data_IF_044313737488
#
_entry.id   IF_044313737488
#
_cell.length_a   1.000
_cell.length_b   1.000
_cell.length_c   1.000
_cell.angle_alpha   90.00
_cell.angle_beta   90.00
_cell.angle_gamma   90.00
#
_symmetry.space_group_name_H-M   'P 1'
#
loop_
_entity.id
_entity.type
_entity.pdbx_description
1 polymer ?
#
# COMPACT_ATOMS: atom_id res chain seq x y z
N UNK A 1 3.37 -1.27 7.10
CA UNK A 1 3.52 -1.50 5.74
C UNK A 1 3.97 -0.21 4.97
N UNK A 2 5.07 -0.35 4.38
CA UNK A 2 5.21 1.22 3.67
C UNK A 2 5.59 0.22 1.76
N UNK A 3 5.18 1.16 0.72
CA UNK A 3 5.32 0.61 -0.60
C UNK A 3 6.62 1.36 -0.82
N UNK A 4 7.27 1.83 -0.24
CA UNK A 4 8.62 2.95 -0.57
C UNK A 4 9.85 2.45 0.06
N UNK A 5 11.15 2.49 -0.49
CA UNK A 5 12.00 2.22 1.06
C UNK A 5 13.12 3.38 1.02
N UNK A 6 13.47 4.08 1.85
CA UNK A 6 15.18 5.12 1.66
C UNK A 6 15.97 4.85 1.18
N UNK A 7 17.17 5.49 0.71
CA UNK A 7 18.18 4.94 0.19
C UNK A 7 19.23 4.05 1.18
N UNK A 8 18.97 4.08 2.57
CA UNK A 8 19.70 2.71 3.22
C UNK A 8 19.19 1.63 3.10
N UNK A 9 17.21 1.04 2.53
CA UNK A 9 17.47 -0.22 2.37
C UNK A 9 18.90 -0.95 1.03
N UNK A 10 18.93 -2.31 1.66
CA UNK A 10 20.19 -3.14 1.10
C UNK A 10 19.70 -3.15 -0.41
N UNK A 11 18.43 -3.69 -0.43
CA UNK A 11 18.18 -4.02 -2.25
C UNK A 11 17.66 -2.58 -2.96
N UNK A 12 17.61 -1.90 -2.33
CA UNK A 12 18.00 -0.34 -3.44
C UNK A 12 19.56 0.02 -3.42
N UNK A 13 19.99 -0.16 -2.35
CA UNK A 13 22.00 -0.08 -2.28
C UNK A 13 22.13 -1.03 -3.75
N UNK A 14 22.14 -2.25 -3.80
CA UNK A 14 22.54 -3.15 -4.14
C UNK A 14 22.12 -3.20 -6.13
N UNK A 15 20.87 -1.95 -6.26
CA UNK A 15 20.27 -1.75 -7.72
C UNK A 15 19.98 -0.67 -7.74
N UNK A 16 20.70 0.19 -7.31
CA UNK A 16 20.84 1.48 -7.65
C UNK A 16 21.67 2.23 -8.71
N UNK A 17 21.89 3.32 -9.14
CA UNK A 17 22.52 4.23 -10.52
C UNK A 17 24.06 4.80 -9.37
N UNK A 18 23.79 4.67 -8.23
CA UNK A 18 24.73 5.62 -7.77
C UNK A 18 25.80 4.31 -7.26
N UNK A 19 25.79 3.08 -7.67
CA UNK A 19 26.88 2.37 -7.42
C UNK A 19 26.98 2.09 -6.19
N UNK A 20 25.95 1.03 -5.55
CA UNK A 20 25.81 0.93 -4.25
C UNK A 20 25.68 2.04 -3.27
N UNK A 21 25.98 3.42 -3.29
CA UNK A 21 25.84 4.77 -2.56
C UNK A 21 23.72 5.16 -2.04
N UNK A 22 23.83 5.63 -1.34
CA UNK A 22 22.59 6.10 -1.13
C UNK A 22 21.54 7.16 -1.65
N UNK A 23 22.08 7.63 -2.66
CA UNK A 23 21.66 8.61 -4.02
C UNK A 23 21.07 7.85 -5.43
N UNK A 24 20.81 8.65 -6.62
CA UNK A 24 20.47 7.75 -7.39
C UNK A 24 19.33 7.54 -8.10
N UNK A 25 18.96 6.88 -8.90
CA UNK A 25 17.41 6.07 -9.02
C UNK A 25 17.40 4.34 -8.98
N UNK A 26 16.83 3.89 -8.60
CA UNK A 26 16.92 2.44 -9.26
C UNK A 26 17.15 2.25 -10.07
N UNK A 27 17.90 1.21 -10.44
CA UNK A 27 18.37 0.63 -11.91
C UNK A 27 17.57 -0.20 -12.68
N UNK A 28 17.41 -0.37 -13.60
CA UNK A 28 15.84 -0.41 -14.28
C UNK A 28 16.06 -1.74 -14.02
N UNK A 29 16.71 -2.57 -14.04
CA UNK A 29 17.10 -4.15 -13.74
C UNK A 29 16.66 -4.81 -12.11
N UNK A 30 16.60 -3.52 -11.09
CA UNK A 30 15.92 -4.06 -10.32
C UNK A 30 14.93 -5.17 -10.02
N UNK A 31 15.25 -6.22 -8.81
CA UNK A 31 14.18 -6.79 -9.43
C UNK A 31 13.30 -6.53 -8.50
N UNK A 32 13.80 -5.51 -7.56
CA UNK A 32 12.45 -4.89 -6.03
C UNK A 32 12.08 -3.66 -6.31
N UNK A 33 12.70 -2.64 -7.56
CA UNK A 33 12.00 -1.04 -7.24
C UNK A 33 11.33 -1.07 -8.37
N UNK A 34 10.99 0.03 -8.91
CA UNK A 34 10.29 1.37 -10.39
C UNK A 34 11.87 2.32 -10.20
N UNK A 35 12.25 2.32 -11.54
CA UNK A 35 13.51 3.81 -11.19
C UNK A 35 12.73 4.93 -11.59
N UNK A 36 11.54 5.11 -11.51
CA UNK A 36 10.65 6.25 -11.50
C UNK A 36 8.71 5.50 -10.87
N UNK A 37 8.62 6.58 -9.84
CA UNK A 37 7.69 5.66 -9.30
C UNK A 37 6.38 5.78 -10.26
N UNK A 38 5.42 4.70 -10.08
CA UNK A 38 4.36 4.62 -10.90
C UNK A 38 2.97 4.90 -10.55
N UNK A 39 2.96 5.85 -9.61
CA UNK A 39 1.61 6.37 -8.91
C UNK A 39 2.12 7.97 -8.25
N UNK A 40 1.25 8.57 -8.13
CA UNK A 40 1.73 9.83 -7.63
C UNK A 40 1.45 9.83 -5.93
N UNK A 41 2.25 11.00 -5.25
CA UNK A 41 2.33 10.97 -3.77
C UNK A 41 3.77 10.04 -3.43
N UNK A 42 4.53 10.05 -4.45
CA UNK A 42 5.56 8.81 -4.02
C UNK A 42 6.65 9.75 -3.19
N UNK A 43 7.03 9.37 -2.38
CA UNK A 43 8.28 9.71 -1.59
C UNK A 43 9.71 8.26 -1.56
N UNK A 44 10.64 8.85 -1.47
CA UNK A 44 12.00 7.91 -1.74
C UNK A 44 11.76 6.98 -2.62
N UNK A 45 12.12 5.56 -2.97
CA UNK A 45 12.02 4.57 -3.79
C UNK A 45 11.08 3.25 -3.69
N UNK A 46 9.90 3.76 -4.78
CA UNK A 46 9.26 2.92 -4.64
C UNK A 46 9.10 1.41 -5.42
N UNK A 47 8.42 0.75 -4.74
CA UNK A 47 9.10 -0.58 -4.24
C UNK A 47 7.67 -1.25 -5.53
N UNK A 48 8.45 -2.21 -7.25
CA UNK A 48 7.61 -2.44 -7.86
C UNK A 48 6.72 -3.68 -7.37
N UNK A 49 5.67 -3.94 -7.35
CA UNK A 49 4.55 -5.10 -6.80
C UNK A 49 4.05 -5.88 -7.49
N UNK A 50 4.86 -5.55 -8.86
CA UNK A 50 4.66 -6.71 -10.17
C UNK A 50 5.87 -7.58 -10.24
N UNK A 51 7.07 -7.44 -9.19
CA UNK A 51 7.75 -8.36 -9.32
C UNK A 51 7.88 -9.29 -8.14
N UNK A 52 8.06 -10.42 -8.91
CA UNK A 52 7.91 -11.37 -7.47
C UNK A 52 8.84 -11.72 -6.74
N UNK A 53 10.12 -11.36 -6.85
CA UNK A 53 11.00 -11.10 -5.83
C UNK A 53 10.19 -9.80 -4.61
N UNK A 54 9.61 -8.67 -5.11
CA UNK A 54 9.03 -8.10 -4.25
C UNK A 54 8.19 -8.10 -3.17
N UNK A 55 7.21 -9.64 -4.10
CA UNK A 55 6.18 -10.12 -3.22
C UNK A 55 6.76 -11.14 -2.10
N UNK A 56 7.79 -11.71 -2.67
CA UNK A 56 8.33 -12.20 -1.74
C UNK A 56 9.28 -11.85 -0.33
N UNK A 57 9.82 -11.15 -0.87
CA UNK A 57 10.30 -10.03 0.14
C UNK A 57 8.66 -9.71 1.06
N UNK A 58 7.76 -8.97 0.47
CA UNK A 58 6.66 -8.57 1.58
C UNK A 58 6.31 -9.81 2.26
N UNK A 59 5.62 -11.09 1.62
CA UNK A 59 5.30 -12.30 2.68
C UNK A 59 6.63 -12.69 3.21
N UNK A 60 7.54 -12.75 3.49
CA UNK A 60 8.64 -13.22 4.70
C UNK A 60 9.06 -12.13 5.47
N UNK A 61 8.42 -10.93 5.37
CA UNK A 61 8.59 -9.86 5.90
C UNK A 61 7.32 -9.27 7.04
N UNK A 62 5.93 -9.57 6.16
CA UNK A 62 4.73 -9.53 7.21
C UNK A 62 4.81 -11.05 8.25
N UNK A 63 4.84 -12.28 7.63
CA UNK A 63 5.10 -13.41 8.16
C UNK A 63 6.10 -13.48 9.15
N UNK A 64 7.35 -12.95 9.20
CA UNK A 64 8.26 -13.02 10.42
C UNK A 64 7.71 -11.57 11.52
N UNK A 65 7.07 -10.38 11.20
CA UNK A 65 6.71 -10.15 12.42
C UNK A 65 5.43 -10.38 12.79
N UNK A 66 4.51 -11.18 12.62
CA UNK A 66 3.43 -11.93 13.05
C UNK A 66 4.22 -12.96 13.81
N UNK A 67 4.54 -13.86 13.27
CA UNK A 67 5.20 -15.22 13.92
C UNK A 67 6.39 -14.91 15.19
N UNK A 68 7.37 -14.32 15.00
CA UNK A 68 8.19 -13.83 16.13
C UNK A 68 7.43 -12.41 16.80
N UNK A 69 6.88 -11.39 16.59
CA UNK A 69 6.64 -10.70 17.36
C UNK A 69 5.28 -10.12 17.88
N UNK A 70 4.68 -11.32 17.41
CA UNK A 70 2.74 -12.04 17.65
C UNK A 70 2.54 -10.68 18.03
N UNK A 71 2.39 -9.67 16.86
CA UNK A 71 1.47 -8.63 16.79
C UNK A 71 0.35 -8.82 15.97
N UNK A 72 -0.97 -8.26 16.40
CA UNK A 72 -2.07 -8.76 16.28
C UNK A 72 -2.78 -7.74 14.88
N UNK A 73 -1.66 -6.89 13.78
CA UNK A 73 -2.28 -6.26 12.93
C UNK A 73 -1.30 -5.53 12.30
N UNK A 74 -1.53 -4.95 11.09
CA UNK A 74 -0.45 -3.96 10.26
C UNK A 74 -1.70 -3.14 9.30
N UNK A 75 -1.11 -1.34 9.53
CA UNK A 75 -1.99 -0.66 9.12
C UNK A 75 -0.42 -0.16 7.71
N UNK A 76 -1.39 -0.51 6.43
CA UNK A 76 -0.39 -0.47 5.21
C UNK A 76 -0.16 0.67 5.04
N UNK A 77 1.04 1.66 4.69
CA UNK A 77 0.92 3.03 4.30
C UNK A 77 1.13 3.20 2.88
N UNK A 78 -0.07 4.05 2.33
CA UNK A 78 -0.15 4.79 0.97
C UNK A 78 0.05 3.65 0.01
N UNK A 79 -1.36 2.75 0.65
CA UNK A 79 -1.90 1.66 -0.75
C UNK A 79 -2.18 2.26 -1.51
N UNK A 80 -2.66 3.39 -2.27
CA UNK A 80 -2.33 3.94 -3.85
C UNK A 80 -1.30 3.71 -4.26
N UNK A 81 -0.07 3.76 -3.84
CA UNK A 81 1.32 3.19 -4.63
C UNK A 81 1.11 1.84 -5.18
N UNK A 82 0.71 1.15 -4.78
CA UNK A 82 0.98 -0.58 -5.15
C UNK A 82 0.19 -0.70 -6.12
N UNK A 83 -0.33 0.44 -7.20
CA UNK A 83 -0.20 -0.21 -8.66
C UNK A 83 0.77 0.26 -9.29
N UNK A 84 0.99 -0.32 -10.90
CA UNK A 84 2.23 -0.01 -11.64
C UNK A 84 1.66 0.24 -13.09
N UNK A 85 0.17 1.07 -13.01
CA UNK A 85 -0.32 1.39 -14.08
C UNK A 85 -0.27 2.89 -14.25
N UNK A 86 -0.13 3.86 -13.40
CA UNK A 86 -0.19 5.15 -13.27
C UNK A 86 1.13 5.59 -13.94
N UNK A 87 1.73 7.08 -13.20
CA UNK A 87 2.56 7.70 -13.62
C UNK A 87 2.85 8.80 -12.20
N UNK A 88 3.95 9.13 -11.88
CA UNK A 88 4.20 10.01 -10.60
C UNK A 88 3.88 11.25 -11.12
N UNK A 89 2.52 11.67 -12.15
CA UNK A 89 2.19 12.99 -12.67
C UNK A 89 1.23 12.64 -12.08
N UNK A 90 0.52 11.67 -12.82
CA UNK A 90 -0.91 11.22 -12.70
C UNK A 90 -1.99 11.01 -11.53
N UNK A 91 -2.66 12.34 -10.84
CA UNK A 91 -2.74 11.98 -9.81
C UNK A 91 -4.49 11.43 -10.10
N UNK A 92 -5.12 11.71 -11.03
CA UNK A 92 -6.53 11.09 -11.52
C UNK A 92 -6.27 9.51 -11.97
N UNK A 93 -5.34 9.03 -12.64
CA UNK A 93 -4.87 7.58 -12.44
C UNK A 93 -4.78 6.96 -11.05
N UNK A 94 -3.96 7.50 -10.16
CA UNK A 94 -3.36 7.11 -9.23
C UNK A 94 -4.56 6.82 -8.22
N UNK A 95 -5.74 7.84 -7.80
CA UNK A 95 -6.89 7.80 -7.33
C UNK A 95 -8.25 6.94 -7.86
N UNK A 96 -7.89 6.43 -9.77
CA UNK A 96 -9.32 5.46 -9.59
C UNK A 96 -8.86 4.19 -9.67
N UNK A 97 -9.87 3.59 -9.82
CA UNK A 97 -9.47 2.23 -9.31
C UNK A 97 -8.65 1.58 -10.26
N UNK A 98 -7.76 0.74 -9.63
CA UNK A 98 -6.92 -0.04 -9.81
C UNK A 98 -6.69 -1.34 -10.02
N UNK A 99 -7.07 -2.68 -10.80
CA UNK A 99 -7.59 -3.99 -10.58
C UNK A 99 -6.32 -4.65 -9.97
N UNK A 100 -4.65 -3.88 -10.57
CA UNK A 100 -3.56 -4.60 -9.82
C UNK A 100 -3.21 -4.28 -8.69
N UNK A 101 -3.71 -3.42 -8.08
CA UNK A 101 -3.15 -3.02 -6.64
C UNK A 101 -4.50 -3.86 -6.09
N UNK A 102 -5.61 -3.89 -6.30
CA UNK A 102 -6.95 -4.86 -6.09
C UNK A 102 -6.31 -6.12 -5.58
N UNK A 103 -5.79 -6.68 -6.77
CA UNK A 103 -5.23 -8.35 -6.70
C UNK A 103 -3.44 -8.28 -5.63
N UNK A 104 -2.88 -7.63 -5.89
CA UNK A 104 -1.85 -7.34 -5.31
C UNK A 104 -2.39 -7.33 -3.47
N UNK A 105 -3.18 -6.41 -3.06
CA UNK A 105 -3.30 -6.14 -1.88
C UNK A 105 -4.03 -7.25 -1.34
N UNK A 106 -5.26 -7.92 -1.88
CA UNK A 106 -6.03 -9.13 -1.41
C UNK A 106 -4.58 -10.54 -1.14
N UNK A 107 -3.89 -10.67 -2.44
CA UNK A 107 -2.74 -11.28 -1.84
C UNK A 107 -1.75 -10.74 -0.77
N UNK A 108 -1.24 -9.27 -0.81
CA UNK A 108 -0.55 -9.61 0.61
C UNK A 108 -1.56 -9.74 2.12
N UNK A 109 -2.71 -9.44 1.85
CA UNK A 109 -3.90 -10.06 2.68
C UNK A 109 -3.49 -11.50 3.32
N UNK A 110 -3.83 -12.04 2.45
CA UNK A 110 -3.69 -13.72 2.54
C UNK A 110 -2.40 -14.18 3.08
N UNK A 111 -1.32 -13.50 2.58
CA UNK A 111 0.08 -13.65 3.33
C UNK A 111 -0.20 -13.61 4.86
N UNK A 112 -1.04 -12.83 5.37
CA UNK A 112 -1.09 -12.68 6.85
C UNK A 112 -1.81 -13.80 7.34
N UNK A 113 -3.34 -14.08 7.28
CA UNK A 113 -3.96 -14.89 7.58
C UNK A 113 -3.37 -15.65 7.46
N UNK A 114 -2.27 -16.40 6.67
CA UNK A 114 -1.58 -17.57 6.63
C UNK A 114 -1.78 -17.81 8.02
N UNK A 115 -0.55 -17.12 8.75
CA UNK A 115 -0.39 -17.24 10.03
C UNK A 115 -0.77 -16.89 11.04
N UNK A 116 -1.99 -15.76 11.11
CA UNK A 116 -2.75 -15.85 12.19
C UNK A 116 -4.01 -15.51 11.22
N UNK A 117 -5.01 -16.64 11.22
CA UNK A 117 -6.53 -16.15 10.84
C UNK A 117 -7.13 -14.64 11.15
N UNK A 118 -6.98 -14.50 12.42
CA UNK A 118 -7.80 -13.23 13.38
C UNK A 118 -7.14 -12.02 13.19
N UNK A 119 -5.54 -11.92 12.00
CA UNK A 119 -4.95 -10.63 12.05
C UNK A 119 -5.61 -9.59 11.26
N UNK A 120 -5.44 -8.13 11.86
CA UNK A 120 -6.13 -7.17 11.53
C UNK A 120 -4.92 -6.53 10.27
N UNK A 121 -6.01 -6.44 8.95
CA UNK A 121 -5.56 -5.83 7.93
C UNK A 121 -5.97 -4.70 7.61
N UNK A 122 -5.42 -3.30 7.57
CA UNK A 122 -5.86 -2.09 7.73
C UNK A 122 -4.89 -1.33 6.48
N UNK A 123 -6.00 -0.81 5.41
CA UNK A 123 -5.57 0.18 4.73
C UNK A 123 -5.60 1.46 4.80
N UNK A 124 -4.29 2.36 4.39
CA UNK A 124 -4.90 3.97 4.83
C UNK A 124 -4.72 3.85 2.76
N UNK A 125 -5.76 3.78 2.29
CA UNK A 125 -6.15 4.24 0.85
C UNK A 125 -6.70 5.14 0.25
N UNK A 126 -7.78 5.90 1.05
CA UNK A 126 -8.33 7.27 0.67
C UNK A 126 -8.81 7.75 -0.74
N UNK A 127 -9.13 6.63 -1.29
CA UNK A 127 -9.41 6.40 -2.84
C UNK A 127 -10.79 6.10 -3.33
N UNK A 128 -11.35 5.83 -4.00
CA UNK A 128 -13.11 5.75 -4.64
C UNK A 128 -13.68 4.11 -3.67
N UNK A 129 -14.54 4.54 -3.60
CA UNK A 129 -15.39 3.97 -2.80
C UNK A 129 -15.56 2.15 -3.60
N UNK A 130 -16.06 2.23 -4.86
CA UNK A 130 -15.85 1.41 -5.19
C UNK A 130 -14.55 0.45 -5.19
N UNK A 131 -13.78 1.03 -5.12
CA UNK A 131 -12.07 0.38 -4.71
C UNK A 131 -12.33 -0.48 -3.49
N UNK A 132 -12.54 0.51 -2.69
CA UNK A 132 -12.41 -0.21 -0.78
C UNK A 132 -13.30 -0.93 -0.86
N UNK A 133 -14.49 -1.26 -1.36
CA UNK A 133 -15.66 -1.77 -1.24
C UNK A 133 -15.22 -3.28 -1.79
N UNK A 134 -14.20 -3.30 -2.42
CA UNK A 134 -13.93 -4.52 -3.07
C UNK A 134 -12.77 -5.48 -2.06
N UNK A 135 -12.06 -4.37 -1.19
CA UNK A 135 -11.26 -5.27 0.00
C UNK A 135 -12.48 -5.21 1.09
N UNK A 136 -13.22 -4.65 1.86
CA UNK A 136 -14.30 -4.53 3.10
C UNK A 136 -14.75 -5.73 2.71
N UNK A 137 -15.37 -6.32 1.39
CA UNK A 137 -16.00 -7.31 1.36
C UNK A 137 -15.21 -8.88 0.89
N UNK A 138 -13.87 -8.71 1.09
CA UNK A 138 -12.64 -9.73 0.76
C UNK A 138 -12.92 -10.75 1.58
N UNK A 139 -13.48 -12.00 1.49
CA UNK A 139 -13.83 -13.09 2.38
C UNK A 139 -14.46 -12.88 3.46
N UNK A 140 -15.26 -11.82 3.76
CA UNK A 140 -16.19 -11.47 4.29
C UNK A 140 -16.70 -12.34 5.33
N UNK A 141 -17.61 -13.37 4.43
CA UNK A 141 -18.36 -14.64 4.80
C UNK A 141 -16.98 -15.69 5.60
N UNK A 142 -16.06 -15.66 5.51
CA UNK A 142 -15.07 -16.20 6.27
C UNK A 142 -14.50 -15.69 7.83
N UNK A 143 -15.36 -14.45 8.31
CA UNK A 143 -14.51 -14.02 8.82
C UNK A 143 -13.62 -13.01 8.49
N UNK A 144 -12.96 -12.91 7.70
CA UNK A 144 -12.24 -11.84 7.33
C UNK A 144 -12.70 -11.14 6.80
N UNK A 145 -12.05 -9.48 6.49
CA UNK A 145 -12.38 -8.41 5.48
C UNK A 145 -10.82 -7.15 5.75
N UNK A 146 -10.61 -6.69 5.06
CA UNK A 146 -9.95 -5.47 5.36
C UNK A 146 -10.46 -4.27 6.05
N UNK A 147 -10.40 -3.77 6.71
CA UNK A 147 -10.57 -1.90 7.00
C UNK A 147 -9.59 -1.29 6.50
N UNK A 148 -10.70 -0.45 6.06
CA UNK A 148 -10.04 1.01 4.98
C UNK A 148 -10.20 2.11 6.00
N UNK A 149 -9.18 2.95 5.61
CA UNK A 149 -9.39 4.73 6.17
C UNK A 149 -10.26 5.58 5.73
N UNK A 150 -11.10 6.14 6.36
CA UNK A 150 -11.93 7.18 5.64
C UNK A 150 -11.61 8.26 6.09
N UNK A 151 -11.76 9.43 5.13
CA UNK A 151 -11.35 10.75 5.01
C UNK A 151 -12.29 11.58 5.73
N UNK A 152 -11.99 11.61 7.37
CA UNK A 152 -13.99 12.10 7.76
C UNK A 152 -13.65 13.44 8.76
N UNK A 153 -12.40 13.79 8.66
CA UNK A 153 -11.86 15.50 9.11
C UNK A 153 -12.24 16.67 8.60
N UNK A 154 -12.70 16.78 7.24
CA UNK A 154 -13.70 18.19 6.59
C UNK A 154 -15.23 17.15 6.90
N UNK A 155 -15.70 16.76 6.86
CA UNK A 155 -17.01 15.86 7.53
C UNK A 155 -17.14 16.42 9.32
N UNK A 156 -16.19 16.70 10.16
CA UNK A 156 -16.21 16.69 10.86
C UNK A 156 -15.50 18.00 11.70
N UNK A 157 -15.13 18.96 10.95
CA UNK A 157 -15.00 20.10 11.04
C UNK A 157 -16.12 21.00 10.55
N UNK A 158 -17.19 20.51 9.66
CA UNK A 158 -18.00 21.06 9.01
C UNK A 158 -19.33 20.60 9.75
N UNK A 159 -19.89 19.53 10.53
CA UNK A 159 -20.39 19.63 11.58
C UNK A 159 -20.40 20.04 12.77
N UNK A 160 -18.63 20.39 13.14
CA UNK A 160 -18.57 21.07 14.36
C UNK A 160 -18.81 22.66 14.76
N UNK A 161 -18.73 23.52 12.97
CA UNK A 161 -18.64 24.48 12.83
C UNK A 161 -20.39 24.64 12.58
N UNK A 162 -21.13 23.56 12.42
CA UNK A 162 -22.54 23.61 12.25
C UNK A 162 -23.34 24.07 10.78
N UNK A 163 -22.00 23.28 10.14
CA UNK A 163 -22.27 23.96 8.40
C UNK A 163 -23.56 22.65 8.23
N UNK A 164 -24.70 22.87 8.16
CA UNK A 164 -25.08 21.76 8.02
C UNK A 164 -26.05 21.42 5.98
N UNK A 165 -25.94 22.58 5.51
CA UNK A 165 -26.12 22.44 4.16
C UNK A 165 -25.07 21.93 3.30
N UNK A 166 -23.80 21.76 3.50
CA UNK A 166 -23.10 21.45 2.76
C UNK A 166 -22.89 19.79 2.56
N UNK A 167 -24.09 18.85 2.98
CA UNK A 167 -24.29 17.92 2.84
C UNK A 167 -23.30 16.65 3.39
N UNK A 168 -22.17 17.31 4.51
CA UNK A 168 -21.24 16.41 4.64
C UNK A 168 -21.10 15.77 6.02
N UNK A 169 -22.20 16.16 6.70
CA UNK A 169 -22.92 15.96 8.38
C UNK A 169 -23.86 15.53 8.20
#
# INVERSE_FOLDING_TARGET
VYNHATGQNPFYRMWNTDGGGYGGLASADSPFFNPVATHSYSVFNDFNHSKQATRDYVKRTTQYWIAEYKIDGFRWDLTKGFTQNCSSTNETCTNATQADRVAVLKQYADYQWEIDPNFYVIFEHLGTNEEETQWVNYRLNEGKGIMVWSNLNGNYNEATMGYHESGKS
#
